data_IF_725704437009
#
_entry.id   IF_725704437009
#
_cell.length_a   1.000
_cell.length_b   1.000
_cell.length_c   1.000
_cell.angle_alpha   90.00
_cell.angle_beta   90.00
_cell.angle_gamma   90.00
#
_symmetry.space_group_name_H-M   'P 1'
#
loop_
_entity.id
_entity.type
_entity.pdbx_description
1 polymer ?
#
# COMPACT_ATOMS: atom_id res chain seq x y z
N UNK A 1 14.30 -15.21 -20.47
CA UNK A 1 14.24 -13.66 -19.59
C UNK A 1 14.03 -13.74 -18.33
N UNK A 2 14.55 -12.29 -17.75
CA UNK A 2 14.71 -12.62 -16.07
C UNK A 2 13.77 -12.19 -15.63
N UNK A 3 12.53 -12.79 -14.82
CA UNK A 3 11.49 -12.53 -14.65
C UNK A 3 12.11 -11.50 -13.06
N UNK A 4 11.72 -10.23 -13.31
CA UNK A 4 12.07 -9.54 -12.12
C UNK A 4 10.72 -8.62 -11.49
N UNK A 5 10.77 -9.29 -9.70
CA UNK A 5 9.79 -8.72 -8.86
C UNK A 5 10.02 -7.58 -7.75
N UNK A 6 9.56 -6.28 -7.82
CA UNK A 6 9.74 -5.64 -6.71
C UNK A 6 8.41 -5.73 -5.80
N UNK A 7 9.08 -5.74 -3.85
CA UNK A 7 7.97 -5.68 -3.15
C UNK A 7 7.61 -4.58 -2.72
N UNK A 8 6.11 -4.72 -2.77
CA UNK A 8 5.32 -3.47 -2.69
C UNK A 8 4.30 -3.63 -1.65
N UNK A 9 4.04 -4.77 -0.60
CA UNK A 9 3.74 -4.69 0.38
C UNK A 9 4.36 -5.66 1.32
N UNK A 10 4.02 -5.81 2.45
CA UNK A 10 4.37 -6.21 3.78
C UNK A 10 3.09 -6.23 4.58
N UNK A 11 2.36 -7.50 4.69
CA UNK A 11 1.29 -7.80 5.82
C UNK A 11 2.13 -8.81 7.28
N UNK A 12 2.14 -7.82 8.38
CA UNK A 12 2.69 -8.18 9.61
C UNK A 12 1.46 -8.79 10.32
N UNK A 13 1.96 -9.65 10.92
CA UNK A 13 0.74 -9.81 12.51
C UNK A 13 1.20 -9.67 13.12
N UNK A 14 0.65 -8.96 14.61
CA UNK A 14 1.20 -9.24 15.77
C UNK A 14 0.49 -9.61 16.47
N UNK A 15 0.98 -10.85 16.87
CA UNK A 15 0.40 -11.76 18.26
C UNK A 15 1.21 -12.72 17.99
N UNK A 16 0.71 -13.31 19.28
CA UNK A 16 1.34 -14.71 19.85
C UNK A 16 0.70 -16.04 19.07
N UNK A 17 -0.94 -16.05 18.82
CA UNK A 17 -1.62 -16.87 18.64
C UNK A 17 -2.31 -16.45 17.01
N UNK A 18 -2.29 -18.12 16.57
CA UNK A 18 -2.76 -17.59 15.11
C UNK A 18 -4.08 -17.31 14.62
N UNK A 19 -5.30 -17.53 16.10
CA UNK A 19 -6.41 -17.26 15.94
C UNK A 19 -6.61 -15.92 17.08
N UNK A 20 -5.78 -14.82 17.18
CA UNK A 20 -5.80 -13.54 17.81
C UNK A 20 -5.05 -12.84 18.20
N UNK A 21 -4.71 -11.37 16.96
CA UNK A 21 -3.46 -10.74 16.99
C UNK A 21 -4.21 -9.62 16.58
N UNK A 22 -3.03 -8.64 16.08
CA UNK A 22 -3.11 -7.50 15.16
C UNK A 22 -2.77 -7.46 13.77
N UNK A 23 -3.09 -7.26 13.02
CA UNK A 23 -2.46 -7.00 11.56
C UNK A 23 -2.29 -5.96 10.88
N UNK A 24 -1.02 -5.10 10.91
CA UNK A 24 -0.55 -4.04 9.93
C UNK A 24 -0.17 -4.49 8.45
N UNK A 25 -0.23 -3.42 7.75
CA UNK A 25 0.68 -3.66 6.26
C UNK A 25 0.85 -2.47 6.29
N UNK A 26 2.24 -2.36 5.46
CA UNK A 26 3.32 -1.30 4.43
C UNK A 26 3.25 -1.96 3.37
N UNK A 27 2.80 -0.99 2.81
CA UNK A 27 2.61 -0.08 1.21
C UNK A 27 3.53 0.91 0.60
N UNK A 28 4.00 0.13 -0.85
CA UNK A 28 4.78 0.65 -1.21
C UNK A 28 4.03 1.74 -2.80
N UNK A 29 3.73 2.75 -2.45
CA UNK A 29 2.59 3.87 -2.67
C UNK A 29 3.59 4.19 -4.68
N UNK A 30 4.58 4.20 -4.03
CA UNK A 30 5.66 4.60 -5.29
C UNK A 30 7.21 4.24 -5.06
N UNK A 31 8.21 4.49 -5.77
CA UNK A 31 9.87 3.83 -5.87
C UNK A 31 10.13 4.05 -4.43
N UNK A 32 9.97 5.09 -3.58
CA UNK A 32 10.01 5.39 -2.43
C UNK A 32 9.85 5.68 -1.40
N UNK A 33 8.75 5.96 -1.70
CA UNK A 33 7.54 6.23 -0.64
C UNK A 33 6.47 4.45 -0.12
N UNK A 34 6.49 4.28 0.97
CA UNK A 34 6.51 3.68 1.92
C UNK A 34 5.15 4.33 3.18
N UNK A 35 4.21 3.25 3.21
CA UNK A 35 3.02 3.80 4.23
C UNK A 35 3.36 2.11 5.47
N UNK A 36 3.04 2.92 6.54
CA UNK A 36 2.59 2.01 7.67
C UNK A 36 0.73 2.31 7.51
N UNK A 37 -0.05 1.57 7.02
CA UNK A 37 -1.67 1.42 7.34
C UNK A 37 -1.66 0.73 8.26
N UNK A 38 -2.36 1.14 9.62
CA UNK A 38 -2.77 0.67 10.80
C UNK A 38 -3.88 1.00 10.88
N UNK A 39 -5.12 0.67 10.87
CA UNK A 39 -6.52 0.47 10.50
C UNK A 39 -6.57 1.98 10.24
N UNK A 40 -7.46 2.93 10.86
CA UNK A 40 -7.68 4.47 10.62
C UNK A 40 -6.82 5.19 10.51
N UNK A 41 -5.40 4.19 10.90
CA UNK A 41 -3.78 5.37 11.01
C UNK A 41 -3.26 5.05 9.84
N UNK A 42 -2.54 5.98 9.01
CA UNK A 42 -2.01 6.02 8.30
C UNK A 42 -0.71 7.06 8.10
N UNK A 43 0.41 6.74 8.30
CA UNK A 43 1.83 7.32 8.48
C UNK A 43 3.30 7.02 7.41
N UNK A 44 3.25 7.82 6.96
CA UNK A 44 4.71 7.77 5.84
C UNK A 44 6.07 6.89 6.72
N UNK A 45 7.04 5.63 6.46
CA UNK A 45 7.94 5.21 7.00
C UNK A 45 9.10 5.40 5.92
N UNK A 46 10.11 4.87 6.33
CA UNK A 46 11.17 4.43 5.67
C UNK A 46 11.49 3.07 5.28
N UNK A 47 11.72 2.94 4.26
CA UNK A 47 11.94 2.06 3.27
C UNK A 47 12.58 0.55 4.56
N UNK A 48 13.87 0.88 5.30
CA UNK A 48 14.44 0.03 6.57
C UNK A 48 13.52 -0.35 7.53
N UNK A 49 12.59 0.72 7.78
CA UNK A 49 11.09 0.14 8.98
C UNK A 49 10.73 -0.94 8.43
N UNK A 50 10.32 -1.03 6.74
CA UNK A 50 9.39 -2.21 6.59
C UNK A 50 10.37 -2.86 6.53
N UNK A 51 11.57 -2.97 5.90
CA UNK A 51 11.86 -4.44 5.40
C UNK A 51 12.83 -5.46 6.91
N UNK A 52 12.89 -3.94 8.16
CA UNK A 52 12.75 -5.03 9.88
C UNK A 52 11.82 -5.41 9.76
N UNK A 53 10.39 -5.55 9.48
CA UNK A 53 9.65 -6.37 10.31
C UNK A 53 9.38 -7.93 9.75
N UNK A 54 9.27 -8.62 11.13
CA UNK A 54 8.44 -9.95 11.39
C UNK A 54 7.08 -9.97 10.12
N UNK A 55 7.72 -10.71 8.76
CA UNK A 55 6.68 -10.50 7.65
C UNK A 55 5.59 -11.56 8.12
N UNK A 56 4.63 -12.03 7.94
CA UNK A 56 3.50 -12.43 7.67
C UNK A 56 3.42 -12.93 6.64
N UNK A 57 3.03 -12.27 5.51
CA UNK A 57 2.99 -12.01 4.06
C UNK A 57 3.30 -10.69 3.29
N UNK A 58 4.23 -11.53 2.23
CA UNK A 58 4.80 -10.45 1.32
C UNK A 58 3.96 -10.47 0.23
N UNK A 59 4.31 -9.44 -0.56
CA UNK A 59 3.28 -9.54 -1.95
C UNK A 59 4.25 -8.40 -2.82
N UNK A 60 4.27 -9.73 -4.03
CA UNK A 60 5.15 -8.91 -4.80
C UNK A 60 4.58 -8.63 -6.14
N UNK A 61 5.21 -7.27 -7.49
CA UNK A 61 4.22 -7.39 -8.20
C UNK A 61 5.88 -7.33 -9.29
N UNK A 62 5.85 -7.78 -10.50
CA UNK A 62 6.69 -7.66 -11.50
C UNK A 62 7.33 -6.33 -11.81
N UNK A 63 8.18 -5.96 -12.35
CA UNK A 63 8.60 -4.63 -12.07
C UNK A 63 8.23 -4.25 -13.64
N UNK A 64 7.45 -4.50 -14.56
CA UNK A 64 6.89 -3.52 -15.82
C UNK A 64 5.43 -3.79 -15.45
N UNK A 65 5.42 -3.38 -14.25
CA UNK A 65 3.62 -3.17 -13.68
C UNK A 65 3.73 -1.60 -13.31
N UNK A 66 3.55 -0.68 -14.05
CA UNK A 66 3.22 0.49 -13.62
C UNK A 66 2.96 0.51 -12.10
N UNK A 67 3.41 1.60 -11.26
CA UNK A 67 3.45 2.01 -10.18
C UNK A 67 1.75 2.53 -9.99
N UNK A 68 1.14 2.52 -8.56
CA UNK A 68 -0.12 2.91 -8.61
C UNK A 68 -0.34 3.78 -8.88
N UNK A 69 0.80 4.83 -8.31
CA UNK A 69 1.03 6.45 -8.34
C UNK A 69 0.57 6.78 -9.91
N UNK A 70 1.39 6.37 -10.62
CA UNK A 70 1.89 6.68 -12.04
C UNK A 70 0.38 6.21 -12.83
N UNK A 71 -0.74 5.28 -12.02
CA UNK A 71 -1.50 4.27 -13.07
C UNK A 71 -2.70 5.43 -12.61
N UNK A 72 -2.64 6.12 -11.09
CA UNK A 72 -3.83 7.13 -11.22
C UNK A 72 -3.68 8.54 -11.65
N UNK A 73 -2.41 9.15 -12.10
CA UNK A 73 -2.14 10.03 -12.78
C UNK A 73 -2.38 9.76 -14.62
N UNK A 74 -2.55 8.79 -14.93
CA UNK A 74 -3.04 8.32 -16.28
C UNK A 74 -4.81 8.66 -16.17
N UNK A 75 -5.37 8.16 -14.82
CA UNK A 75 -6.71 8.01 -14.67
C UNK A 75 -7.31 9.52 -14.43
N UNK A 76 -6.73 10.83 -14.62
CA UNK A 76 -7.25 11.57 -13.95
C UNK A 76 -7.82 12.34 -15.48
N UNK A 77 -9.12 12.13 -15.62
CA UNK A 77 -9.85 12.80 -16.84
C UNK A 77 -9.67 14.57 -16.07
N UNK A 78 -9.88 15.54 -16.90
CA UNK A 78 -9.48 16.80 -16.60
C UNK A 78 -10.84 16.93 -15.51
N UNK A 79 -10.83 17.65 -14.17
CA UNK A 79 -11.85 17.30 -13.58
C UNK A 79 -12.15 19.11 -14.07
N UNK A 80 -13.65 18.81 -14.67
CA UNK A 80 -15.01 19.70 -14.80
C UNK A 80 -15.40 20.56 -13.29
N UNK A 81 -14.80 21.40 -13.40
CA UNK A 81 -15.06 22.05 -11.77
C UNK A 81 -16.59 22.24 -11.53
N UNK A 82 -17.68 21.19 -11.68
CA UNK A 82 -19.03 21.21 -11.39
C UNK A 82 -20.15 20.43 -11.22
N UNK A 83 -19.90 19.40 -9.99
CA UNK A 83 -21.01 18.08 -9.73
C UNK A 83 -20.31 18.15 -8.38
N UNK A 84 -21.74 18.33 -7.97
CA UNK A 84 -22.15 18.98 -6.41
C UNK A 84 -21.53 17.21 -5.35
N UNK A 85 -21.50 17.15 -4.17
CA UNK A 85 -21.21 16.43 -3.72
C UNK A 85 -22.61 15.77 -2.70
N UNK A 86 -23.00 14.39 -3.13
CA UNK A 86 -23.89 13.89 -3.08
C UNK A 86 -23.34 12.47 -2.10
N UNK A 87 -22.79 12.69 -1.23
CA UNK A 87 -22.24 11.43 -0.11
C UNK A 87 -23.58 11.41 0.63
N UNK A 88 -23.78 9.83 0.01
CA UNK A 88 -25.33 9.41 1.31
C UNK A 88 -24.71 9.05 2.86
N UNK A 89 -25.33 9.73 3.30
CA UNK A 89 -25.38 9.16 4.87
C UNK A 89 -26.03 8.06 5.18
N UNK A 90 -25.49 7.32 6.09
CA UNK A 90 -25.87 6.28 7.00
C UNK A 90 -27.08 6.40 7.65
#
# INVERSE_FOLDING_TARGET
EELRYQLFAVVKHSGFRPTSGHYVCYIRSSPNIWHKMNDSRVTCVEEEAVLSQEAYILLYAKQDIPWFSTAIEVQKPCADPGISDSSPKS
#
